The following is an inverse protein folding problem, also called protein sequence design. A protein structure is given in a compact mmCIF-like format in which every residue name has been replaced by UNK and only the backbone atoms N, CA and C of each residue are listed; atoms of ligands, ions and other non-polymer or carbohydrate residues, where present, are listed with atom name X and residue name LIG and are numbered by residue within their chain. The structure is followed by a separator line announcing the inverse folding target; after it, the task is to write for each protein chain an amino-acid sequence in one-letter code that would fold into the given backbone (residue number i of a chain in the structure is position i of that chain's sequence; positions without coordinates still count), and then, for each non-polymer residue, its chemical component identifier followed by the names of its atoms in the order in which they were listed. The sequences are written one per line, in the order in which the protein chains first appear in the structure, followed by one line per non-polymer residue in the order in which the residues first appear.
data_IF_058972212155
#
_entry.id   IF_058972212155
#
_cell.length_a   1.000
_cell.length_b   1.000
_cell.length_c   1.000
_cell.angle_alpha   90.00
_cell.angle_beta   90.00
_cell.angle_gamma   90.00
#
_symmetry.space_group_name_H-M   'P 1'
#
loop_
_entity.id
_entity.type
_entity.pdbx_description
1 polymer ?
#
# COMPACT_ATOMS: atom_id res chain seq x y z
N UNK A 1 -16.45 25.78 8.86
CA UNK A 1 -15.14 24.98 7.94
C UNK A 1 -15.11 23.53 8.48
N UNK A 2 -14.80 22.74 7.60
CA UNK A 2 -14.91 21.49 7.97
C UNK A 2 -13.50 21.47 7.59
N UNK A 3 -12.31 20.71 8.24
CA UNK A 3 -11.15 20.51 8.34
C UNK A 3 -11.36 18.40 8.09
N UNK A 4 -11.01 18.49 7.17
CA UNK A 4 -11.34 16.94 6.39
C UNK A 4 -9.81 16.85 5.81
N UNK A 5 -9.37 15.17 6.86
CA UNK A 5 -7.99 14.89 6.58
C UNK A 5 -8.68 13.50 6.35
N UNK A 6 -8.12 12.17 5.22
CA UNK A 6 -8.64 11.34 4.93
C UNK A 6 -6.97 10.58 5.48
N UNK A 7 -7.46 9.25 6.03
CA UNK A 7 -6.15 8.42 5.99
C UNK A 7 -6.48 6.95 5.08
N UNK A 8 -5.18 6.95 4.71
CA UNK A 8 -4.95 5.92 3.30
C UNK A 8 -4.53 4.79 4.35
N UNK A 9 -4.46 3.35 4.13
CA UNK A 9 -4.15 2.43 4.23
C UNK A 9 -3.15 1.38 3.57
N UNK A 10 -2.27 1.42 3.42
CA UNK A 10 -1.36 0.39 2.55
C UNK A 10 -0.51 -0.35 3.01
N UNK A 11 -0.48 -1.54 1.93
CA UNK A 11 -0.05 -2.86 3.15
C UNK A 11 1.18 -3.24 2.13
N UNK A 12 2.46 -3.79 2.91
CA UNK A 12 3.40 -4.80 1.83
C UNK A 12 3.38 -6.43 2.58
N UNK A 13 2.57 -7.11 1.69
CA UNK A 13 3.23 -8.63 1.29
C UNK A 13 3.96 -9.12 0.88
N UNK A 14 5.11 -9.35 1.53
CA UNK A 14 6.32 -10.39 0.97
C UNK A 14 6.72 -11.43 1.16
N UNK A 15 6.29 -12.29 0.21
CA UNK A 15 6.37 -13.91 0.22
C UNK A 15 7.82 -14.65 -0.60
N UNK A 16 8.87 -15.37 -0.11
CA UNK A 16 9.19 -15.41 -1.00
C UNK A 16 11.03 -14.46 -2.00
N UNK A 17 10.77 -13.79 -1.06
CA UNK A 17 11.38 -12.49 -1.52
C UNK A 17 11.04 -11.74 -2.71
N UNK A 18 9.69 -11.64 -2.86
CA UNK A 18 8.44 -11.10 -3.59
C UNK A 18 7.56 -9.72 -2.80
N UNK A 19 7.39 -9.06 -3.34
CA UNK A 19 6.38 -8.07 -3.17
C UNK A 19 5.03 -7.96 -3.69
N UNK A 20 4.07 -7.99 -3.11
CA UNK A 20 2.58 -8.17 -3.75
C UNK A 20 2.39 -6.40 -4.50
N UNK A 21 2.51 -6.57 -5.98
CA UNK A 21 1.71 -5.21 -6.16
C UNK A 21 0.49 -5.26 -7.39
N UNK A 22 0.04 -3.90 -7.41
CA UNK A 22 -1.46 -4.21 -7.98
C UNK A 22 -1.52 -3.08 -9.08
N UNK A 23 -1.50 -3.43 -10.72
CA UNK A 23 -1.34 -2.28 -11.87
C UNK A 23 -2.25 -1.32 -11.86
N UNK A 24 -2.00 0.03 -11.42
CA UNK A 24 -2.70 0.95 -10.81
C UNK A 24 -2.26 2.36 -10.73
N UNK A 25 -1.81 3.18 -11.80
CA UNK A 25 -1.41 4.27 -12.05
C UNK A 25 -1.67 5.25 -10.66
N UNK A 26 0.12 5.57 -9.76
CA UNK A 26 0.00 6.32 -9.08
C UNK A 26 0.89 7.06 -9.08
N UNK A 27 0.47 8.14 -9.43
CA UNK A 27 2.13 9.28 -9.15
C UNK A 27 2.69 9.18 -10.95
N UNK A 28 3.84 8.91 -10.73
CA UNK A 28 4.62 8.57 -11.81
C UNK A 28 4.99 7.01 -12.54
N UNK A 29 3.98 6.21 -11.41
CA UNK A 29 3.89 4.91 -11.47
C UNK A 29 3.04 3.92 -12.53
N UNK A 30 3.26 2.86 -12.90
CA UNK A 30 1.96 2.50 -13.41
C UNK A 30 1.75 1.13 -12.18
N UNK A 31 2.47 0.67 -11.36
CA UNK A 31 2.33 0.21 -10.24
C UNK A 31 2.50 0.56 -8.71
N UNK A 32 1.53 -0.16 -7.85
CA UNK A 32 1.18 0.64 -6.91
C UNK A 32 1.31 -0.26 -6.02
N UNK A 33 1.54 -0.31 -4.03
CA UNK A 33 1.38 -1.29 -3.27
C UNK A 33 -0.27 -1.08 -2.85
N UNK A 34 -0.79 -2.63 -2.77
CA UNK A 34 -2.08 -2.26 -2.52
C UNK A 34 -2.92 -1.44 -1.06
N UNK A 35 -3.83 -0.44 -1.50
CA UNK A 35 -4.50 -0.29 -0.25
C UNK A 35 -5.25 0.64 -1.06
N UNK A 36 -5.83 1.30 -0.20
CA UNK A 36 -6.73 2.29 -0.25
C UNK A 36 -7.10 3.32 1.39
N UNK A 37 -8.70 4.09 0.80
CA UNK A 37 -9.02 4.94 1.94
C UNK A 37 -9.58 4.16 3.27
N UNK A 38 -9.50 4.51 4.82
CA UNK A 38 -10.29 3.83 5.97
C UNK A 38 -11.34 4.67 5.58
N UNK A 39 -12.74 3.42 5.81
CA UNK A 39 -13.89 4.34 5.58
C UNK A 39 -14.52 4.59 7.02
N UNK A 40 -15.83 5.57 6.97
CA UNK A 40 -16.05 6.52 8.42
C UNK A 40 -16.93 5.16 9.01
N UNK A 41 -15.96 5.11 9.97
CA UNK A 41 -16.68 3.45 11.37
C UNK A 41 -15.12 2.56 11.31
N UNK A 42 -14.55 2.40 10.54
CA UNK A 42 -13.46 1.41 10.53
C UNK A 42 -12.40 1.48 11.13
N UNK A 43 -11.76 0.46 11.45
CA UNK A 43 -10.59 0.51 12.37
C UNK A 43 -9.51 0.36 11.46
N UNK A 44 -8.26 1.03 11.43
CA UNK A 44 -7.06 1.03 10.33
C UNK A 44 -7.49 -0.95 9.95
N UNK A 45 -7.02 -1.72 10.98
CA UNK A 45 -6.91 -2.79 10.40
C UNK A 45 -8.21 -3.27 9.59
N UNK A 46 -9.42 -2.97 10.39
CA UNK A 46 -10.48 -3.44 9.23
C UNK A 46 -10.14 -2.84 7.90
N UNK A 47 -9.77 -1.72 7.82
CA UNK A 47 -9.99 -1.03 6.48
C UNK A 47 -8.57 -1.64 5.75
N UNK A 48 -7.44 -1.89 6.11
CA UNK A 48 -6.78 -2.68 5.64
C UNK A 48 -6.78 -4.12 4.56
N UNK A 49 -7.45 -4.75 5.88
CA UNK A 49 -8.01 -6.20 5.58
C UNK A 49 -9.24 -6.03 3.99
N UNK A 50 -10.33 -5.53 4.38
CA UNK A 50 -11.32 -5.00 3.32
C UNK A 50 -10.07 -4.18 1.93
N UNK A 51 -9.51 -3.61 2.08
CA UNK A 51 -8.90 -3.37 0.93
C UNK A 51 -7.94 -4.70 0.40
N UNK A 52 -7.45 -5.26 0.73
CA UNK A 52 -6.88 -6.23 0.34
C UNK A 52 -7.31 -7.31 -0.01
N UNK A 53 -8.77 -7.59 0.39
CA UNK A 53 -9.79 -8.38 -0.42
C UNK A 53 -10.44 -7.79 -1.11
N UNK A 54 -10.39 -6.84 -1.47
CA UNK A 54 -10.87 -6.63 -2.55
C UNK A 54 -9.92 -6.10 -3.68
N UNK A 55 -8.71 -5.66 -3.30
CA UNK A 55 -7.88 -5.70 -4.55
C UNK A 55 -7.36 -6.77 -5.09
N UNK A 56 -7.20 -7.90 -4.03
CA UNK A 56 -6.43 -8.82 -4.51
C UNK A 56 -6.92 -10.09 -4.13
N UNK A 57 -7.88 -10.33 -3.92
CA UNK A 57 -8.75 -11.23 -2.94
C UNK A 57 -7.88 -12.28 -2.34
N UNK A 58 -7.39 -11.83 -1.47
CA UNK A 58 -6.02 -12.56 -0.31
C UNK A 58 -6.88 -11.89 0.84
N UNK A 59 -6.72 -13.26 1.95
CA UNK A 59 -7.11 -12.90 3.29
C UNK A 59 -5.81 -12.72 4.16
N UNK A 60 -5.59 -11.62 4.69
CA UNK A 60 -4.22 -10.97 5.28
C UNK A 60 -4.82 -10.92 7.00
N UNK A 61 -3.79 -10.79 7.64
CA UNK A 61 -3.88 -9.91 8.91
C UNK A 61 -2.65 -9.09 9.15
N UNK A 62 -2.66 -8.18 9.81
CA UNK A 62 -1.18 -6.81 9.98
C UNK A 62 -0.07 -7.60 10.61
N UNK A 63 1.22 -7.55 10.19
CA UNK A 63 1.88 -8.28 11.10
C UNK A 63 2.44 -6.90 11.68
N UNK A 64 2.91 -5.93 11.25
CA UNK A 64 3.32 -4.56 12.36
C UNK A 64 3.07 -3.53 11.44
N UNK A 65 2.89 -2.43 11.97
CA UNK A 65 3.30 -0.94 11.63
C UNK A 65 4.36 -0.67 11.22
N UNK A 66 4.69 -0.06 10.01
CA UNK A 66 5.58 0.31 9.67
C UNK A 66 6.29 1.57 9.46
N UNK A 67 5.49 2.34 8.68
CA UNK A 67 5.45 4.03 9.03
C UNK A 67 4.28 4.71 8.77
N UNK A 68 4.20 6.01 9.47
CA UNK A 68 3.12 7.07 9.32
C UNK A 68 3.78 7.94 8.67
N UNK A 69 2.88 8.18 6.94
CA UNK A 69 3.65 9.00 6.52
C UNK A 69 2.44 10.36 6.30
N UNK A 70 2.92 11.63 5.76
CA UNK A 70 2.08 13.04 5.74
C UNK A 70 2.34 13.52 3.31
N UNK A 71 0.95 13.14 3.22
CA UNK A 71 0.84 13.65 2.01
C UNK A 71 -0.01 15.11 2.04
N UNK A 72 0.41 16.03 2.44
CA UNK A 72 -0.20 17.49 2.83
C UNK A 72 -0.77 17.81 1.76
N UNK A 73 -0.23 17.98 0.24
CA UNK A 73 -0.31 18.38 -0.82
C UNK A 73 -1.56 17.77 -1.35
N UNK A 74 -2.07 16.32 -1.21
CA UNK A 74 -3.41 16.27 -1.48
C UNK A 74 -4.43 16.77 -1.35
N UNK A 75 -5.81 16.84 -1.67
CA UNK A 75 -6.74 17.58 -2.02
C UNK A 75 -7.63 16.39 -1.51
N UNK A 76 -8.40 15.77 -0.11
CA UNK A 76 -8.00 16.76 0.38
C UNK A 76 -6.78 15.91 1.20
N UNK A 77 -5.61 16.76 2.40
CA UNK A 77 -4.48 15.92 2.50
C UNK A 77 -5.14 14.41 3.19
N UNK A 78 -3.93 14.03 3.03
CA UNK A 78 -3.95 12.39 3.48
C UNK A 78 -3.14 12.28 4.06
N UNK A 79 -3.16 11.37 5.03
CA UNK A 79 -2.04 10.70 6.32
C UNK A 79 -1.83 9.28 6.16
N UNK A 80 -0.89 9.00 5.93
CA UNK A 80 -0.63 7.10 5.22
C UNK A 80 -0.15 6.22 5.87
N UNK A 81 -0.87 5.57 6.27
CA UNK A 81 -0.19 4.03 7.07
C UNK A 81 -0.14 3.18 6.57
N UNK A 82 1.44 2.51 6.48
CA UNK A 82 2.02 1.62 5.83
C UNK A 82 2.29 0.21 6.94
N UNK A 83 1.45 -0.98 6.59
CA UNK A 83 1.60 -2.09 7.22
C UNK A 83 2.27 -2.97 6.84
N UNK A 84 2.94 -3.91 7.43
CA UNK A 84 3.68 -5.14 7.05
C UNK A 84 2.72 -6.12 7.03
N UNK A 85 1.89 -7.49 6.12
CA UNK A 85 1.27 -7.83 6.10
C UNK A 85 1.42 -8.84 5.92
N UNK A 86 0.69 -10.21 6.68
CA UNK A 86 0.96 -12.14 6.31
C UNK A 86 -0.33 -12.39 5.96
N UNK A 87 -0.02 -13.73 4.59
CA UNK A 87 -1.77 -13.50 4.29
C UNK A 87 -1.68 -15.00 4.77
N UNK A 88 -3.01 -15.05 5.30
CA UNK A 88 -3.16 -16.27 5.79
C UNK A 88 -4.27 -17.15 4.79
N UNK A 89 -5.23 -16.76 3.82
CA UNK A 89 -6.01 -18.03 2.89
C UNK A 89 -5.79 -17.19 1.62
N UNK A 90 -5.83 -17.90 0.68
CA UNK A 90 -6.72 -17.53 -0.90
C UNK A 90 -5.90 -16.92 -1.69
N UNK A 91 -6.39 -16.59 -3.25
CA UNK A 91 -5.64 -16.76 -3.74
C UNK A 91 -5.42 -15.33 -4.79
N UNK A 92 -4.49 -15.03 -5.48
CA UNK A 92 -4.49 -13.61 -6.55
C UNK A 92 -5.88 -13.94 -7.60
N UNK A 93 -6.39 -12.75 -6.90
CA UNK A 93 -7.94 -12.99 -8.35
C UNK A 93 -7.92 -11.27 -8.54
N UNK A 94 -8.24 -10.95 -10.02
CA UNK A 94 -8.25 -9.41 -10.11
C UNK A 94 -9.82 -9.03 -9.93
N UNK A 95 -9.61 -7.65 -9.19
CA UNK A 95 -11.15 -7.40 -8.84
C UNK A 95 -12.03 -7.23 -10.14
N UNK A 96 -13.36 -6.62 -9.71
CA UNK A 96 -14.18 -5.56 -10.46
C UNK A 96 -13.99 -4.51 -10.37
N UNK A 97 -13.40 -3.91 -11.60
CA UNK A 97 -13.31 -2.66 -11.60
C UNK A 97 -14.48 -1.93 -12.56
N UNK A 98 -15.50 -2.10 -12.33
CA UNK A 98 -16.63 -1.67 -13.17
C UNK A 98 -17.01 -0.32 -13.29
N UNK A 99 -17.42 -0.03 -11.74
CA UNK A 99 -16.95 1.52 -11.12
C UNK A 99 -15.95 2.66 -10.67
N UNK A 100 -14.66 1.77 -11.07
CA UNK A 100 -13.34 2.34 -10.70
C UNK A 100 -12.82 3.45 -11.30
N UNK A 101 -12.57 4.71 -10.71
CA UNK A 101 -12.35 5.92 -11.91
C UNK A 101 -10.35 5.34 -11.93
N UNK A 102 -9.96 4.26 -10.89
CA UNK A 102 -8.50 4.22 -11.29
C UNK A 102 -8.23 2.90 -11.16
N UNK A 103 -8.75 2.21 -12.18
CA UNK A 103 -9.08 0.89 -12.31
C UNK A 103 -7.84 0.07 -12.38
N UNK A 104 -7.57 -1.15 -10.77
CA UNK A 104 -6.73 -2.15 -11.34
C UNK A 104 -6.50 -3.04 -12.29
N UNK A 105 -5.66 -3.03 -13.26
CA UNK A 105 -5.65 -3.81 -14.29
C UNK A 105 -4.55 -5.38 -13.80
N UNK A 106 -4.07 -5.49 -12.92
CA UNK A 106 -2.89 -6.87 -12.94
C UNK A 106 -2.48 -6.69 -11.40
N UNK A 107 -2.76 -7.87 -11.35
CA UNK A 107 -2.26 -8.27 -9.59
C UNK A 107 -1.17 -9.02 -9.37
N UNK A 108 0.27 -8.69 -9.14
CA UNK A 108 1.04 -9.75 -9.40
C UNK A 108 2.53 -10.06 -8.14
N UNK A 109 2.77 -10.96 -7.68
CA UNK A 109 3.81 -11.26 -6.84
C UNK A 109 5.29 -10.67 -7.51
N UNK A 110 6.37 -9.89 -6.99
CA UNK A 110 7.16 -8.55 -8.38
C UNK A 110 8.31 -9.47 -7.38
N UNK A 111 8.87 -9.53 -7.90
CA UNK A 111 10.92 -9.94 -7.20
C UNK A 111 11.29 -8.53 -6.41
N UNK A 112 11.83 -9.02 -5.31
CA UNK A 112 12.40 -7.15 -5.06
C UNK A 112 13.27 -6.87 -5.90
N UNK A 113 13.99 -7.54 -5.82
CA UNK A 113 14.80 -7.39 -7.27
C UNK A 113 14.81 -6.23 -8.53
N UNK A 114 13.56 -6.66 -8.79
CA UNK A 114 13.13 -6.32 -10.15
C UNK A 114 11.84 -4.56 -9.71
N UNK A 115 11.90 -4.60 -8.84
CA UNK A 115 11.16 -3.27 -8.11
C UNK A 115 11.60 -1.63 -8.97
N UNK A 116 12.66 -2.00 -9.36
CA UNK A 116 13.13 -0.80 -9.76
C UNK A 116 12.46 -0.58 -11.61
N UNK A 117 12.31 -1.79 -12.24
CA UNK A 117 11.34 -2.41 -13.53
C UNK A 117 9.91 -1.66 -13.58
N UNK A 118 9.13 -1.78 -11.92
CA UNK A 118 8.19 -1.45 -11.82
C UNK A 118 7.69 0.06 -11.26
N UNK A 119 8.95 0.83 -11.52
CA UNK A 119 8.60 2.65 -11.11
C UNK A 119 9.38 2.68 -9.68
N UNK A 120 9.45 1.52 -9.30
CA UNK A 120 9.80 2.34 -7.79
C UNK A 120 11.16 2.65 -7.29
N UNK A 121 11.26 3.76 -6.46
CA UNK A 121 12.66 4.62 -5.69
C UNK A 121 13.68 3.42 -5.46
N UNK A 122 15.08 3.63 -5.42
CA UNK A 122 16.32 3.32 -4.86
C UNK A 122 15.86 3.25 -3.76
N UNK A 123 14.94 4.56 -3.01
CA UNK A 123 14.89 4.78 -1.61
C UNK A 123 13.89 3.48 -0.87
N UNK A 124 13.05 3.70 -1.56
CA UNK A 124 11.60 2.52 -1.57
C UNK A 124 12.36 0.80 -1.28
N UNK A 125 13.36 0.84 -2.85
CA UNK A 125 13.72 -0.41 -2.83
C UNK A 125 14.68 -0.78 -1.65
N UNK A 126 16.16 0.29 -0.87
CA UNK A 126 16.76 0.15 0.20
C UNK A 126 16.13 -0.47 1.32
N UNK A 127 14.84 0.54 1.13
CA UNK A 127 13.99 0.27 2.47
C UNK A 127 13.19 -1.15 3.04
N UNK A 128 12.78 -1.49 1.76
CA UNK A 128 12.86 -3.21 1.79
C UNK A 128 13.66 -3.98 2.00
N UNK A 129 14.56 -3.88 1.30
CA UNK A 129 16.23 -4.91 1.13
C UNK A 129 16.84 -4.41 2.53
N UNK A 130 16.75 -3.55 3.66
CA UNK A 130 17.18 -3.51 4.65
C UNK A 130 16.20 -3.92 5.93
N UNK A 131 15.00 -4.23 5.35
CA UNK A 131 14.12 -4.91 6.98
C UNK A 131 13.40 -3.84 6.95
N UNK A 132 13.22 -2.51 6.84
CA UNK A 132 12.08 -1.68 7.63
C UNK A 132 12.96 -0.95 8.26
N UNK A 133 13.99 -0.24 8.62
CA UNK A 133 14.57 0.14 9.11
C UNK A 133 13.56 1.41 10.29
N UNK A 134 13.56 1.81 11.22
CA UNK A 134 13.03 2.33 11.97
C UNK A 134 11.25 2.53 11.87
N UNK A 135 10.95 1.02 11.59
CA UNK A 135 9.34 0.30 11.80
C UNK A 135 9.01 0.93 12.71
N UNK A 136 7.52 1.38 13.03
CA UNK A 136 6.59 2.01 13.51
C UNK A 136 6.89 3.11 13.84
N UNK A 137 7.08 4.03 12.85
CA UNK A 137 8.11 5.31 13.77
C UNK A 137 6.92 6.26 12.31
N UNK A 138 7.18 7.67 12.94
CA UNK A 138 6.45 8.35 11.68
C UNK A 138 7.62 9.09 11.18
N UNK A 139 7.39 9.37 9.59
CA UNK A 139 8.72 9.82 9.07
C UNK A 139 8.43 10.82 8.16
N UNK A 140 7.20 11.34 8.56
CA UNK A 140 7.26 12.79 7.67
C UNK A 140 6.63 12.94 6.40
N UNK A 141 7.09 13.57 5.10
CA UNK A 141 6.58 13.42 4.08
C UNK A 141 6.57 11.82 3.37
N UNK A 142 5.44 11.65 2.83
CA UNK A 142 5.64 10.38 2.27
C UNK A 142 6.88 9.98 1.05
N UNK A 143 7.20 10.90 0.58
CA UNK A 143 8.79 10.62 -0.60
C UNK A 143 9.65 10.10 0.34
N UNK A 144 9.85 10.91 1.90
CA UNK A 144 11.40 9.89 2.43
C UNK A 144 11.16 8.79 2.83
N UNK A 145 10.11 7.99 2.81
CA UNK A 145 10.07 6.06 2.38
C UNK A 145 10.21 6.13 0.56
N UNK A 146 10.38 7.03 -0.32
CA UNK A 146 10.28 6.80 -1.52
C UNK A 146 9.41 6.63 -2.38
N UNK A 147 8.31 7.19 -1.63
CA UNK A 147 6.63 6.88 -2.33
C UNK A 147 6.31 8.06 -2.37
#
# INVERSE_FOLDING_TARGET
MENVMQVRVTGILIEDEKVLLVKQKVANRNWSLPGGRAENGETLEEAMIREMREETGLEVNIQKLLYVCDKPDASPSLLHITFLLEKLTGEIMLPSNEFDHNPIHNVQMVPIKDLSHYGFSETFINLISEGFVNAGSYQGLKQNIGL
#
